data_IF_827724546428
#
_entry.id   IF_827724546428
#
_cell.length_a   1.000
_cell.length_b   1.000
_cell.length_c   1.000
_cell.angle_alpha   90.00
_cell.angle_beta   90.00
_cell.angle_gamma   90.00
#
_symmetry.space_group_name_H-M   'P 1'
#
loop_
_entity.id
_entity.type
_entity.pdbx_description
1 polymer ?
#
# COMPACT_ATOMS: atom_id res chain seq x y z
N UNK A 1 -24.59 29.80 -68.32
CA UNK A 1 -23.97 29.16 -68.10
C UNK A 1 -23.06 29.97 -66.87
N UNK A 2 -23.88 29.73 -65.72
CA UNK A 2 -23.18 29.95 -64.37
C UNK A 2 -23.54 29.07 -63.10
N UNK A 3 -22.87 28.79 -62.97
CA UNK A 3 -22.85 27.92 -61.39
C UNK A 3 -21.83 28.20 -60.73
N UNK A 4 -22.22 29.21 -59.77
CA UNK A 4 -21.82 29.22 -58.38
C UNK A 4 -21.69 28.66 -57.24
N UNK A 5 -20.38 27.69 -57.43
CA UNK A 5 -20.48 26.84 -56.39
C UNK A 5 -19.75 27.43 -54.67
N UNK A 6 -20.98 27.76 -53.75
CA UNK A 6 -20.95 28.12 -52.71
C UNK A 6 -20.07 27.38 -51.77
N UNK A 7 -18.65 27.50 -51.52
CA UNK A 7 -17.73 27.03 -50.43
C UNK A 7 -17.97 27.27 -48.90
N UNK A 8 -18.96 26.56 -48.11
CA UNK A 8 -19.54 26.45 -46.75
C UNK A 8 -18.42 25.93 -45.73
N UNK A 9 -17.51 27.67 -45.57
CA UNK A 9 -16.60 27.71 -44.36
C UNK A 9 -17.13 26.82 -43.13
N UNK A 10 -16.20 25.70 -42.57
CA UNK A 10 -16.39 24.80 -41.73
C UNK A 10 -16.05 25.73 -40.49
N UNK A 11 -17.07 25.89 -39.26
CA UNK A 11 -16.65 27.06 -38.84
C UNK A 11 -15.78 26.24 -37.49
N UNK A 12 -14.81 26.85 -37.52
CA UNK A 12 -13.38 26.42 -36.56
C UNK A 12 -13.34 26.15 -35.17
N UNK A 13 -14.09 27.03 -34.76
CA UNK A 13 -14.54 27.11 -33.14
C UNK A 13 -15.04 25.99 -32.56
N UNK A 14 -16.71 25.39 -33.68
CA UNK A 14 -16.84 24.15 -33.39
C UNK A 14 -16.28 22.85 -33.26
N UNK A 15 -14.61 23.08 -34.44
CA UNK A 15 -14.09 21.84 -34.46
C UNK A 15 -12.96 21.69 -33.22
N UNK A 16 -12.88 22.93 -32.72
CA UNK A 16 -11.82 22.98 -31.63
C UNK A 16 -12.56 22.94 -30.37
N UNK A 17 -13.64 23.19 -30.06
CA UNK A 17 -14.29 22.80 -29.09
C UNK A 17 -14.76 21.36 -28.90
N UNK A 18 -14.97 20.72 -30.21
CA UNK A 18 -15.16 19.34 -30.13
C UNK A 18 -14.00 18.62 -29.49
N UNK A 19 -12.91 18.86 -30.11
CA UNK A 19 -11.21 18.27 -29.77
C UNK A 19 -10.88 18.78 -28.27
N UNK A 20 -11.35 19.85 -27.51
CA UNK A 20 -11.42 19.78 -26.62
C UNK A 20 -11.92 19.45 -25.23
N UNK A 21 -13.27 19.08 -25.54
CA UNK A 21 -14.14 18.18 -25.24
C UNK A 21 -13.84 16.55 -24.76
N UNK A 22 -13.15 16.59 -26.50
CA UNK A 22 -12.92 14.91 -26.32
C UNK A 22 -11.68 14.49 -25.20
N UNK A 23 -10.76 15.75 -25.49
CA UNK A 23 -9.65 15.52 -24.39
C UNK A 23 -9.60 14.92 -23.12
N UNK A 24 -10.81 16.66 -22.40
CA UNK A 24 -11.28 16.42 -21.05
C UNK A 24 -11.90 14.81 -20.62
N UNK A 25 -12.53 14.52 -21.92
CA UNK A 25 -13.44 13.48 -21.60
C UNK A 25 -12.20 11.89 -21.21
N UNK A 26 -11.27 12.09 -22.33
CA UNK A 26 -10.45 10.79 -22.00
C UNK A 26 -9.57 11.40 -20.69
N UNK A 27 -9.52 12.59 -20.52
CA UNK A 27 -8.77 12.54 -18.77
C UNK A 27 -9.42 12.12 -17.46
N UNK A 28 -10.35 12.42 -17.49
CA UNK A 28 -11.34 12.25 -16.87
C UNK A 28 -11.97 10.39 -16.89
N UNK A 29 -11.60 10.16 -18.11
CA UNK A 29 -12.20 8.20 -18.09
C UNK A 29 -10.59 7.70 -17.09
N UNK A 30 -9.09 8.71 -18.06
CA UNK A 30 -8.00 8.07 -17.43
C UNK A 30 -8.37 8.12 -15.69
N UNK A 31 -8.73 9.53 -15.34
CA UNK A 31 -8.48 9.35 -13.88
C UNK A 31 -9.38 8.67 -12.58
N UNK A 32 -10.70 8.04 -13.87
CA UNK A 32 -11.67 6.97 -13.03
C UNK A 32 -10.87 5.62 -13.26
N UNK A 33 -10.20 5.77 -14.15
CA UNK A 33 -9.72 4.03 -14.37
C UNK A 33 -8.47 3.95 -13.38
N UNK A 34 -8.12 5.24 -13.02
CA UNK A 34 -6.83 4.77 -12.44
C UNK A 34 -6.90 4.92 -10.76
N UNK A 35 -8.16 5.54 -10.22
CA UNK A 35 -8.79 6.07 -9.38
C UNK A 35 -9.38 4.22 -9.01
N UNK A 36 -10.00 3.59 -9.82
CA UNK A 36 -10.73 2.12 -9.66
C UNK A 36 -9.79 0.76 -9.63
N UNK A 37 -8.60 1.25 -10.33
CA UNK A 37 -7.50 0.19 -10.28
C UNK A 37 -6.55 0.34 -9.05
N UNK A 38 -6.55 1.32 -8.33
CA UNK A 38 -5.74 1.87 -7.11
C UNK A 38 -7.42 1.22 -6.07
N UNK A 39 -8.38 1.53 -6.33
CA UNK A 39 -9.37 0.87 -5.54
C UNK A 39 -9.21 -0.98 -5.10
N UNK A 40 -9.11 -1.35 -6.29
CA UNK A 40 -9.57 -2.96 -6.89
C UNK A 40 -7.75 -3.11 -5.72
N UNK A 41 -6.59 -2.48 -6.16
CA UNK A 41 -5.30 -3.41 -5.28
C UNK A 41 -5.04 -2.34 -4.38
N UNK A 42 -5.99 -1.89 -3.22
CA UNK A 42 -5.20 -1.38 -2.62
C UNK A 42 -5.06 -2.84 -1.48
N UNK A 43 -3.91 -2.87 -1.10
CA UNK A 43 -3.75 -3.67 -0.24
C UNK A 43 -3.35 -3.06 1.32
N UNK A 44 -4.34 -4.14 2.26
CA UNK A 44 -4.08 -4.15 3.88
C UNK A 44 -3.50 -4.80 4.30
N UNK A 45 -2.87 -4.37 5.71
CA UNK A 45 -2.33 -4.89 6.96
C UNK A 45 -3.06 -4.50 7.93
N UNK A 46 -3.34 -6.11 8.44
CA UNK A 46 -4.09 -5.70 9.86
C UNK A 46 -3.08 -5.68 10.72
N UNK A 47 -3.18 -5.03 12.02
CA UNK A 47 -2.32 -4.74 13.29
C UNK A 47 -3.76 -5.04 14.68
N UNK A 48 -3.38 -5.16 15.71
CA UNK A 48 -3.63 -5.31 16.56
C UNK A 48 -4.06 -3.74 17.47
N UNK A 49 -5.41 -3.69 18.09
CA UNK A 49 -5.50 -1.93 18.42
C UNK A 49 -4.40 -1.66 18.98
N UNK A 50 -3.94 -2.37 20.34
CA UNK A 50 -2.38 -1.76 20.55
C UNK A 50 -1.36 -1.54 19.75
N UNK A 51 -1.05 -2.17 19.13
CA UNK A 51 0.07 -1.73 17.68
C UNK A 51 -0.31 -0.70 17.02
N UNK A 52 -1.85 -0.01 16.53
CA UNK A 52 -2.32 0.84 15.59
C UNK A 52 -1.88 2.08 16.56
N UNK A 53 -2.14 2.44 17.81
CA UNK A 53 -1.49 3.41 18.27
C UNK A 53 -0.14 3.95 18.64
N UNK A 54 -0.05 2.61 18.40
CA UNK A 54 2.22 2.93 18.26
C UNK A 54 3.07 3.27 16.99
N UNK A 55 1.56 2.98 15.41
CA UNK A 55 2.14 3.42 14.29
C UNK A 55 1.13 4.82 13.98
N UNK A 56 0.04 4.89 14.71
CA UNK A 56 0.07 6.33 14.39
C UNK A 56 0.59 7.39 15.39
N UNK A 57 1.44 7.67 16.14
CA UNK A 57 2.60 7.98 16.88
C UNK A 57 3.55 7.98 16.54
N UNK A 58 4.18 7.26 15.56
CA UNK A 58 5.21 7.55 14.77
C UNK A 58 6.37 6.31 15.20
N UNK A 59 5.96 5.62 16.63
CA UNK A 59 6.71 5.16 17.23
C UNK A 59 6.94 3.23 16.58
N UNK A 60 6.12 2.95 16.05
CA UNK A 60 6.17 1.75 15.27
C UNK A 60 6.22 1.96 13.62
N UNK A 61 7.36 1.58 12.82
CA UNK A 61 7.52 2.04 11.22
C UNK A 61 7.62 0.56 10.70
N UNK A 62 7.88 -0.11 11.50
CA UNK A 62 7.78 -1.71 10.83
C UNK A 62 7.22 -2.68 11.29
N UNK A 63 6.84 -3.74 10.35
CA UNK A 63 6.10 -4.97 10.86
C UNK A 63 6.68 -6.60 10.06
N UNK A 64 6.98 -6.73 10.75
CA UNK A 64 7.59 -8.29 10.34
C UNK A 64 6.35 -9.42 10.34
N UNK A 65 6.19 -10.33 8.94
CA UNK A 65 5.12 -11.02 8.54
C UNK A 65 5.21 -12.16 8.80
N UNK A 66 4.98 -13.19 8.83
CA UNK A 66 5.51 -14.95 8.83
C UNK A 66 4.26 -15.23 8.00
N UNK A 67 4.38 -16.06 6.69
CA UNK A 67 3.24 -17.10 6.35
C UNK A 67 2.35 -15.53 4.97
N UNK A 68 2.91 -14.67 5.14
CA UNK A 68 2.13 -13.90 4.40
C UNK A 68 2.13 -13.71 3.39
N UNK A 69 1.60 -14.31 2.13
CA UNK A 69 1.22 -14.50 1.09
C UNK A 69 1.30 -12.81 -0.08
N UNK A 70 0.91 -11.91 0.63
CA UNK A 70 0.49 -10.77 -0.27
C UNK A 70 2.42 -10.31 -0.63
N UNK A 71 1.81 -9.28 -1.91
CA UNK A 71 2.94 -9.45 -2.73
C UNK A 71 3.06 -7.68 -2.70
N UNK A 72 3.96 -7.69 -1.43
CA UNK A 72 4.04 -5.99 -0.63
C UNK A 72 5.29 -5.74 -1.42
N UNK A 73 5.64 -4.37 -2.01
CA UNK A 73 6.15 -4.23 -2.81
C UNK A 73 6.70 -2.31 -1.98
N UNK A 74 7.98 -2.29 -2.29
CA UNK A 74 8.54 -0.93 -2.68
C UNK A 74 7.70 0.24 -2.82
N UNK A 75 7.43 1.65 -2.81
CA UNK A 75 6.08 2.44 -2.88
C UNK A 75 4.87 2.10 -3.15
N UNK A 76 4.65 0.60 -2.36
CA UNK A 76 2.95 0.06 -2.47
C UNK A 76 2.55 1.41 -1.25
N UNK A 77 0.84 1.74 -1.41
CA UNK A 77 0.33 2.13 -0.40
C UNK A 77 -0.49 1.62 -0.19
N UNK A 78 -0.95 1.30 1.55
CA UNK A 78 -1.03 0.19 1.95
C UNK A 78 -1.57 0.77 2.92
N UNK A 79 -3.62 0.31 3.41
CA UNK A 79 -3.97 0.77 4.54
C UNK A 79 -4.13 -0.32 5.71
N UNK A 80 -3.76 0.60 6.96
CA UNK A 80 -3.92 -0.04 7.69
C UNK A 80 -5.35 -0.51 8.52
N UNK A 81 -5.38 -1.41 9.13
CA UNK A 81 -7.03 -2.10 10.05
C UNK A 81 -6.14 -2.55 10.57
N UNK A 82 -7.32 -2.04 11.95
CA UNK A 82 -7.23 -2.87 13.18
C UNK A 82 -8.05 -4.57 12.87
N UNK A 83 -6.80 -5.05 13.21
CA UNK A 83 -7.74 -6.68 13.39
C UNK A 83 -8.69 -6.89 13.69
N UNK A 84 -8.65 -6.49 15.28
CA UNK A 84 -10.70 -6.50 15.97
C UNK A 84 -11.48 -6.22 15.29
N UNK A 85 -11.69 -5.10 14.97
CA UNK A 85 -12.90 -4.17 14.02
C UNK A 85 -12.74 -4.04 12.99
N UNK A 86 -11.79 -4.24 12.28
CA UNK A 86 -11.44 -4.38 10.76
C UNK A 86 -11.85 -2.72 10.27
N UNK A 87 -11.65 -1.37 11.27
CA UNK A 87 -11.52 0.01 10.93
C UNK A 87 -10.54 0.65 10.53
N UNK A 88 -10.52 1.12 9.36
CA UNK A 88 -9.32 1.96 9.15
C UNK A 88 -8.58 2.96 9.96
N UNK A 89 -6.92 2.60 10.27
CA UNK A 89 -6.62 3.75 10.94
C UNK A 89 -5.44 4.60 10.54
N UNK A 90 -5.10 3.97 9.04
CA UNK A 90 -3.69 4.83 8.80
C UNK A 90 -3.78 3.96 7.23
N UNK A 91 -2.94 5.03 6.48
CA UNK A 91 -2.22 4.62 5.04
C UNK A 91 -0.95 5.06 5.32
N UNK A 92 0.03 3.83 4.64
CA UNK A 92 1.23 4.19 5.05
C UNK A 92 1.76 3.78 3.72
N UNK A 93 3.27 4.20 3.10
CA UNK A 93 3.97 4.12 2.16
C UNK A 93 5.41 3.11 2.76
N UNK A 94 4.75 1.40 1.52
CA UNK A 94 6.32 0.53 1.49
C UNK A 94 7.44 1.79 0.86
N UNK A 95 8.58 1.68 2.47
CA UNK A 95 9.91 2.15 2.00
C UNK A 95 11.05 1.25 1.74
N UNK A 96 10.53 -0.24 2.57
CA UNK A 96 11.30 -1.49 2.92
C UNK A 96 10.66 -2.81 2.65
N UNK A 97 10.90 -3.62 1.76
CA UNK A 97 11.17 -4.90 2.13
C UNK A 97 12.43 -5.92 2.20
N UNK A 98 12.31 -6.88 3.22
CA UNK A 98 13.27 -7.68 3.26
C UNK A 98 12.79 -8.96 3.46
N UNK A 99 13.44 -10.23 2.99
CA UNK A 99 13.19 -11.52 3.85
C UNK A 99 14.57 -12.31 4.27
N UNK A 100 14.11 -12.67 5.72
CA UNK A 100 15.09 -13.30 6.33
C UNK A 100 14.47 -14.45 7.64
N UNK A 101 15.64 -15.56 7.67
CA UNK A 101 15.00 -16.36 8.84
C UNK A 101 14.78 -15.81 9.82
N UNK A 102 13.85 -15.87 10.95
CA UNK A 102 14.18 -15.58 12.16
C UNK A 102 15.35 -15.80 12.71
N UNK A 103 15.92 -16.90 12.63
CA UNK A 103 17.58 -17.32 13.09
C UNK A 103 18.52 -16.33 12.51
N UNK A 104 18.14 -15.40 11.35
CA UNK A 104 18.96 -14.66 10.93
C UNK A 104 18.93 -12.75 11.31
N UNK A 105 17.92 -12.73 11.87
CA UNK A 105 17.37 -11.51 12.30
C UNK A 105 18.64 -10.74 13.45
N UNK A 106 18.67 -9.50 12.89
CA UNK A 106 20.43 -8.67 13.64
C UNK A 106 19.63 -7.59 14.53
N UNK A 107 20.74 -6.77 15.30
CA UNK A 107 19.68 -6.16 16.34
C UNK A 107 18.76 -4.55 15.44
N UNK A 108 19.65 -4.74 13.59
CA UNK A 108 19.05 -3.63 13.07
C UNK A 108 17.34 -3.80 12.71
N UNK A 109 17.36 -5.08 12.28
CA UNK A 109 16.26 -5.69 11.81
C UNK A 109 14.96 -4.93 12.86
N UNK A 110 15.08 -4.76 14.42
CA UNK A 110 14.19 -4.43 14.99
C UNK A 110 14.15 -2.88 15.17
N UNK A 111 14.96 -1.98 13.72
CA UNK A 111 14.41 -0.67 14.22
C UNK A 111 13.03 -0.32 13.62
N UNK A 112 12.23 0.39 14.59
CA UNK A 112 10.88 0.64 14.12
C UNK A 112 9.93 -0.86 14.49
N UNK A 113 10.46 -1.59 15.23
CA UNK A 113 9.83 -2.79 15.67
C UNK A 113 10.01 -3.38 16.90
N UNK A 114 8.84 -3.16 17.65
CA UNK A 114 8.96 -4.33 18.58
C UNK A 114 10.65 -4.85 19.44
N UNK A 115 11.09 -4.86 20.03
CA UNK A 115 12.14 -5.51 20.25
C UNK A 115 11.69 -6.33 21.00
N UNK A 116 12.88 -7.72 21.31
CA UNK A 116 12.33 -8.53 22.14
C UNK A 116 13.83 -9.09 23.23
N UNK A 117 13.37 -9.16 23.97
CA UNK A 117 14.69 -9.71 25.43
C UNK A 117 16.15 -10.43 24.39
N UNK A 118 15.11 -12.08 23.91
CA UNK A 118 16.37 -12.94 23.47
C UNK A 118 15.73 -13.69 22.06
N UNK A 119 16.43 -14.24 21.54
CA UNK A 119 16.03 -14.84 20.38
C UNK A 119 15.18 -15.87 20.48
N UNK A 120 14.82 -16.71 21.69
CA UNK A 120 13.85 -17.23 22.48
C UNK A 120 12.68 -17.10 22.85
N UNK A 121 12.90 -15.76 23.20
CA UNK A 121 11.69 -14.68 23.79
C UNK A 121 10.60 -14.51 22.12
N UNK A 122 11.55 -13.83 21.20
CA UNK A 122 10.93 -13.85 19.96
C UNK A 122 10.37 -14.78 19.11
N UNK A 123 10.81 -16.11 18.78
CA UNK A 123 10.64 -17.29 18.52
C UNK A 123 9.02 -17.76 19.30
N UNK A 124 9.08 -17.73 20.97
CA UNK A 124 7.70 -17.77 21.30
C UNK A 124 6.65 -16.99 21.37
N UNK A 125 7.16 -15.51 21.17
CA UNK A 125 5.84 -14.64 20.48
C UNK A 125 5.43 -15.19 19.22
N UNK A 126 5.89 -15.44 18.30
CA UNK A 126 5.84 -15.63 16.85
C UNK A 126 5.11 -17.30 17.02
N UNK A 127 5.10 -18.34 17.64
CA UNK A 127 4.53 -19.32 17.83
C UNK A 127 3.47 -19.24 18.63
N UNK A 128 3.16 -17.97 19.40
CA UNK A 128 1.38 -17.75 20.00
C UNK A 128 0.58 -17.44 18.90
N UNK A 129 1.24 -16.92 18.15
CA UNK A 129 0.73 -16.13 16.54
C UNK A 129 0.22 -17.61 15.76
N UNK A 130 1.05 -18.00 15.25
CA UNK A 130 1.29 -18.83 13.92
C UNK A 130 1.32 -20.60 14.59
N UNK A 131 1.41 -20.46 15.81
CA UNK A 131 1.44 -21.98 16.13
C UNK A 131 3.11 -22.55 16.12
N UNK A 132 3.11 -23.90 16.55
CA UNK A 132 4.41 -24.78 16.51
C UNK A 132 5.28 -24.77 15.20
N UNK A 133 4.89 -24.49 14.19
CA UNK A 133 5.50 -24.67 13.05
C UNK A 133 6.15 -23.43 12.66
N UNK A 134 6.59 -22.33 14.04
CA UNK A 134 7.32 -21.81 13.64
C UNK A 134 8.63 -21.64 14.26
N UNK A 135 10.04 -21.65 13.33
CA UNK A 135 11.14 -22.58 13.95
C UNK A 135 12.21 -21.08 13.69
N UNK A 136 13.64 -21.41 14.03
CA UNK A 136 14.29 -20.26 13.35
C UNK A 136 15.11 -19.95 11.89
N UNK A 137 14.84 -21.26 11.14
CA UNK A 137 14.80 -20.98 9.80
C UNK A 137 13.20 -20.89 9.01
N UNK A 138 12.00 -20.39 9.94
CA UNK A 138 10.94 -19.42 9.33
C UNK A 138 11.15 -18.27 8.70
N UNK A 139 10.79 -18.03 7.94
CA UNK A 139 11.04 -16.65 6.83
C UNK A 139 10.26 -15.87 7.28
N UNK A 140 10.80 -14.45 7.87
CA UNK A 140 9.82 -13.27 7.85
C UNK A 140 9.72 -12.36 7.04
N UNK A 141 9.30 -11.70 6.16
CA UNK A 141 9.07 -10.52 5.96
C UNK A 141 8.85 -9.34 6.48
N UNK A 142 10.07 -8.78 6.52
CA UNK A 142 10.44 -7.60 7.67
C UNK A 142 10.20 -6.40 6.53
N UNK A 143 9.10 -5.33 6.54
CA UNK A 143 8.34 -4.17 6.57
C UNK A 143 8.35 -3.37 6.68
N UNK A 144 9.29 -2.14 6.26
CA UNK A 144 9.29 -0.54 7.07
C UNK A 144 8.43 -0.22 6.26
N UNK A 145 7.92 1.31 6.71
CA UNK A 145 6.69 1.75 6.00
C UNK A 145 6.53 3.58 6.52
N UNK A 146 6.20 4.34 5.81
CA UNK A 146 6.73 5.05 6.44
C UNK A 146 4.42 5.95 6.37
N UNK A 147 4.10 6.35 7.08
CA UNK A 147 3.29 7.30 7.60
C UNK A 147 2.69 7.95 6.50
N UNK A 148 1.45 8.19 6.13
CA UNK A 148 1.23 9.10 4.93
C UNK A 148 0.38 10.03 5.51
N UNK A 149 -1.10 9.24 6.23
CA UNK A 149 -2.23 9.79 6.44
C UNK A 149 -2.60 8.93 7.46
N UNK A 150 -2.87 9.78 9.00
CA UNK A 150 -4.05 8.72 9.63
C UNK A 150 -5.46 9.55 9.65
N UNK A 151 -6.34 8.71 10.05
CA UNK A 151 -7.87 8.73 10.13
C UNK A 151 -8.61 9.46 11.28
#
# INVERSE_FOLDING_TARGET
>A
MISVGVAVGRNTKSVIWAKILKQRKKENYLKILLRKRVSESMKTLKFREQLASEVLKGEKTATWRLFDDKDLKVGDIVELVVWETNEKFAKVEITEVTEKNLGDVEENDYEGHEKFQDKESMLKSYQQYYGDKVNFSTLAKLVRFKLLESQ
#
